data_IF_971969460077
#
_entry.id   IF_971969460077
#
_cell.length_a   1.000
_cell.length_b   1.000
_cell.length_c   1.000
_cell.angle_alpha   90.00
_cell.angle_beta   90.00
_cell.angle_gamma   90.00
#
_symmetry.space_group_name_H-M   'P 1'
#
loop_
_entity.id
_entity.type
_entity.pdbx_description
1 polymer ?
#
# COMPACT_ATOMS: atom_id res chain seq x y z
N UNK A 1 -66.40 -32.48 11.96
CA UNK A 1 -65.67 -32.70 13.34
C UNK A 1 -64.09 -31.76 12.76
N UNK A 2 -65.05 -30.26 13.35
CA UNK A 2 -63.65 -29.49 12.61
C UNK A 2 -62.90 -28.91 13.97
N UNK A 3 -61.80 -29.23 14.26
CA UNK A 3 -60.90 -28.72 15.56
C UNK A 3 -60.39 -27.58 15.40
N UNK A 4 -61.12 -26.53 16.06
CA UNK A 4 -60.88 -25.19 16.63
C UNK A 4 -59.40 -25.30 16.54
N UNK A 5 -58.42 -24.61 15.81
CA UNK A 5 -57.16 -24.21 16.54
C UNK A 5 -57.03 -23.05 16.82
N UNK A 6 -56.88 -22.82 18.81
CA UNK A 6 -56.44 -22.21 19.83
C UNK A 6 -55.89 -20.80 19.42
N UNK A 7 -56.74 -19.73 18.63
CA UNK A 7 -55.61 -18.19 19.11
C UNK A 7 -54.69 -17.80 19.80
N UNK A 8 -54.46 -18.35 21.08
CA UNK A 8 -53.83 -18.04 21.98
C UNK A 8 -52.27 -18.90 21.55
N UNK A 9 -52.21 -19.82 21.03
CA UNK A 9 -50.80 -20.36 20.49
C UNK A 9 -50.49 -20.03 19.02
N UNK A 10 -51.25 -19.49 17.99
CA UNK A 10 -50.86 -18.39 17.42
C UNK A 10 -50.26 -17.39 17.54
N UNK A 11 -49.97 -16.52 18.57
CA UNK A 11 -49.91 -15.49 19.36
C UNK A 11 -48.67 -15.83 19.86
N UNK A 12 -48.53 -16.75 20.42
CA UNK A 12 -47.22 -17.07 20.79
C UNK A 12 -46.32 -17.53 20.06
N UNK A 13 -46.19 -18.14 18.90
CA UNK A 13 -45.65 -18.60 18.20
C UNK A 13 -45.33 -17.68 17.34
N UNK A 14 -45.98 -16.39 16.88
CA UNK A 14 -45.40 -15.54 16.03
C UNK A 14 -44.66 -14.70 17.11
N UNK A 15 -44.82 -14.48 18.14
CA UNK A 15 -44.19 -13.93 19.49
C UNK A 15 -42.90 -14.35 19.41
N UNK A 16 -42.47 -15.41 19.38
CA UNK A 16 -41.43 -16.31 19.91
C UNK A 16 -40.71 -16.41 18.21
N UNK A 17 -41.34 -15.90 17.10
CA UNK A 17 -40.73 -15.89 15.49
C UNK A 17 -39.92 -14.22 15.53
N UNK A 18 -40.90 -13.40 15.62
CA UNK A 18 -40.19 -12.02 16.04
C UNK A 18 -39.63 -11.62 17.11
N UNK A 19 -39.37 -12.51 17.93
CA UNK A 19 -38.41 -12.53 18.96
C UNK A 19 -36.61 -12.74 18.32
N UNK A 20 -37.21 -13.84 17.74
CA UNK A 20 -35.99 -15.04 16.77
C UNK A 20 -35.31 -13.85 16.03
N UNK A 21 -36.29 -13.11 15.20
CA UNK A 21 -35.50 -12.27 14.06
C UNK A 21 -35.07 -10.92 14.61
N UNK A 22 -35.88 -10.53 15.48
CA UNK A 22 -35.29 -9.37 16.33
C UNK A 22 -33.76 -9.67 17.15
N UNK A 23 -33.60 -10.85 17.41
CA UNK A 23 -32.28 -11.30 18.46
C UNK A 23 -30.90 -11.43 17.24
N UNK A 24 -31.47 -12.39 15.71
CA UNK A 24 -30.61 -12.43 14.99
C UNK A 24 -30.19 -10.99 14.28
N UNK A 25 -31.30 -9.97 14.37
CA UNK A 25 -30.63 -9.11 13.15
C UNK A 25 -29.91 -8.03 15.03
N UNK A 26 -30.00 -7.78 15.88
CA UNK A 26 -29.25 -7.47 17.30
C UNK A 26 -27.93 -8.48 16.88
N UNK A 27 -27.70 -9.57 16.67
CA UNK A 27 -26.61 -10.35 16.48
C UNK A 27 -25.92 -10.18 15.42
N UNK A 28 -26.73 -9.96 14.03
CA UNK A 28 -25.87 -9.27 13.12
C UNK A 28 -25.42 -7.97 12.99
N UNK A 29 -26.07 -6.93 13.72
CA UNK A 29 -25.04 -5.63 14.65
C UNK A 29 -23.77 -6.06 14.92
N UNK A 30 -23.31 -6.87 15.83
CA UNK A 30 -22.42 -6.93 16.74
C UNK A 30 -21.33 -8.10 16.16
N UNK A 31 -21.38 -8.57 14.70
CA UNK A 31 -20.40 -8.60 13.96
C UNK A 31 -19.69 -7.23 13.68
N UNK A 32 -18.18 -7.66 13.99
CA UNK A 32 -17.60 -6.52 13.45
C UNK A 32 -17.34 -7.00 12.18
N UNK A 33 -18.12 -5.66 11.56
CA UNK A 33 -18.04 -5.65 9.48
C UNK A 33 -16.19 -5.41 9.64
N UNK A 34 -15.66 -6.59 9.22
CA UNK A 34 -14.79 -6.14 8.65
C UNK A 34 -14.47 -6.14 6.93
N UNK A 35 -14.26 -4.57 7.03
CA UNK A 35 -14.51 -3.57 5.74
C UNK A 35 -12.88 -4.28 5.06
N UNK A 36 -13.28 -4.97 3.93
CA UNK A 36 -12.67 -4.85 2.97
C UNK A 36 -11.71 -3.94 2.61
N UNK A 37 -10.33 -4.01 2.40
CA UNK A 37 -9.65 -2.64 3.12
C UNK A 37 -10.64 -1.54 0.95
N UNK A 38 -11.27 -0.65 1.10
CA UNK A 38 -11.31 -0.34 -0.25
C UNK A 38 -11.10 0.66 -0.79
N UNK A 39 -10.51 0.07 -2.06
CA UNK A 39 -10.14 1.30 -2.84
C UNK A 39 -11.10 2.20 -3.18
N UNK A 40 -10.83 3.73 -3.23
CA UNK A 40 -11.14 4.53 -4.00
C UNK A 40 -10.14 5.19 -4.60
N UNK A 41 -11.33 5.48 -6.12
CA UNK A 41 -10.49 6.27 -7.07
C UNK A 41 -11.05 7.76 -6.25
N UNK A 42 -9.54 8.81 -6.14
CA UNK A 42 -9.69 10.14 -5.89
C UNK A 42 -10.58 10.72 -6.90
N UNK A 43 -11.60 11.79 -6.52
CA UNK A 43 -12.35 12.25 -7.64
C UNK A 43 -11.68 14.12 -6.93
N UNK A 44 -11.94 15.05 -8.05
CA UNK A 44 -11.00 16.25 -7.91
C UNK A 44 -12.12 17.14 -6.81
N UNK A 45 -11.87 17.47 -5.31
CA UNK A 45 -12.39 17.81 -4.58
C UNK A 45 -12.69 17.15 -2.78
N UNK A 46 -12.03 16.06 -2.89
CA UNK A 46 -12.72 14.72 -1.94
C UNK A 46 -11.18 14.96 -0.86
N UNK A 47 -11.89 14.66 0.57
CA UNK A 47 -10.50 14.12 1.74
C UNK A 47 -9.24 14.04 1.37
N UNK A 48 -8.09 14.87 1.65
CA UNK A 48 -6.91 14.37 1.36
C UNK A 48 -6.49 13.70 2.31
N UNK A 49 -5.69 12.34 1.69
CA UNK A 49 -5.18 11.09 2.62
C UNK A 49 -3.63 11.15 3.02
N UNK A 50 -3.38 10.92 3.76
CA UNK A 50 -1.74 10.54 4.13
C UNK A 50 -1.37 9.17 4.09
N UNK A 51 -0.59 8.63 3.37
CA UNK A 51 0.43 7.33 3.47
C UNK A 51 1.54 7.28 4.59
N UNK A 52 0.78 6.28 5.67
CA UNK A 52 1.71 6.34 7.09
C UNK A 52 2.40 4.79 7.16
N UNK A 53 3.57 4.34 6.96
CA UNK A 53 3.92 2.82 6.60
C UNK A 53 4.37 2.88 8.39
N UNK A 54 3.50 1.50 8.43
CA UNK A 54 3.43 1.03 9.91
C UNK A 54 3.78 -0.73 9.86
N UNK A 55 4.28 -1.28 10.72
CA UNK A 55 4.80 -2.82 10.93
C UNK A 55 3.50 -2.97 11.34
N UNK A 56 3.39 -4.94 10.16
CA UNK A 56 2.41 -5.50 10.65
C UNK A 56 3.56 -6.80 10.94
N UNK A 57 2.26 -7.57 12.02
CA UNK A 57 3.23 -8.75 13.00
C UNK A 57 4.10 -9.32 12.57
N UNK A 58 4.27 -9.74 11.24
CA UNK A 58 5.62 -10.42 10.24
C UNK A 58 6.86 -9.47 10.21
N UNK A 59 6.51 -7.91 10.14
CA UNK A 59 7.63 -7.35 10.05
C UNK A 59 7.62 -6.58 8.62
N UNK A 60 6.69 -6.96 7.82
CA UNK A 60 6.52 -6.28 6.59
C UNK A 60 6.19 -4.59 6.90
N UNK A 61 5.92 -3.75 6.11
CA UNK A 61 5.95 -2.22 5.87
C UNK A 61 5.01 -2.04 5.05
N UNK A 62 4.01 -1.53 5.77
CA UNK A 62 2.27 -1.94 4.94
C UNK A 62 1.90 -0.14 4.61
N UNK A 63 1.68 0.44 3.93
CA UNK A 63 1.01 1.81 3.73
C UNK A 63 -0.22 2.08 4.28
N UNK A 64 -0.55 2.73 5.17
CA UNK A 64 -1.96 2.91 5.38
C UNK A 64 -2.31 4.70 5.33
N UNK A 65 -3.88 4.29 4.47
CA UNK A 65 -3.64 5.83 3.80
C UNK A 65 -4.97 6.44 4.91
N UNK A 66 -4.59 7.30 5.84
CA UNK A 66 -5.23 7.98 6.97
C UNK A 66 -5.74 9.53 6.41
N UNK A 67 -7.06 9.58 6.25
CA UNK A 67 -7.74 10.82 6.52
C UNK A 67 -7.21 12.09 6.87
N UNK A 68 -6.44 13.20 6.59
CA UNK A 68 -6.04 14.31 7.15
C UNK A 68 -6.42 15.47 7.28
N UNK A 69 -8.21 15.58 6.58
CA UNK A 69 -9.07 16.28 6.53
C UNK A 69 -8.68 17.29 5.30
N UNK A 70 -9.02 18.57 6.02
CA UNK A 70 -8.61 19.69 4.92
C UNK A 70 -7.33 19.82 4.37
N UNK A 71 -6.84 19.76 3.04
CA UNK A 71 -5.64 20.03 2.67
C UNK A 71 -4.40 20.81 3.57
N UNK A 72 -3.57 19.95 4.08
CA UNK A 72 -2.94 20.87 5.31
C UNK A 72 -1.61 20.80 4.06
N UNK A 73 -0.30 21.62 4.15
CA UNK A 73 0.95 20.93 3.71
C UNK A 73 1.61 19.90 3.95
N UNK A 74 2.60 19.43 2.82
CA UNK A 74 3.70 18.55 2.92
C UNK A 74 4.28 18.45 4.57
N UNK A 75 4.87 19.72 5.00
CA UNK A 75 5.55 19.83 6.39
C UNK A 75 4.10 19.47 7.48
N UNK A 76 3.39 19.07 7.49
CA UNK A 76 2.33 19.57 8.46
C UNK A 76 1.83 17.80 8.73
N UNK A 77 1.71 17.54 7.05
CA UNK A 77 1.07 16.16 6.84
C UNK A 77 2.36 14.82 7.12
N UNK A 78 3.70 15.48 7.66
CA UNK A 78 4.65 14.63 7.99
C UNK A 78 4.77 15.00 9.36
N UNK A 79 4.09 15.72 9.68
CA UNK A 79 4.40 16.03 11.30
C UNK A 79 3.21 15.18 11.78
N UNK A 80 1.91 15.14 10.79
CA UNK A 80 1.08 14.26 11.28
C UNK A 80 1.32 12.61 11.36
N UNK A 81 1.88 12.36 10.40
CA UNK A 81 2.59 10.89 10.06
C UNK A 81 3.94 10.52 11.42
N UNK A 82 4.44 11.37 11.37
CA UNK A 82 5.35 11.42 12.46
C UNK A 82 5.03 10.86 13.84
N UNK A 83 3.40 11.84 14.26
CA UNK A 83 2.43 11.24 15.17
C UNK A 83 2.23 9.68 15.04
N UNK A 84 1.63 9.43 14.20
CA UNK A 84 1.45 8.22 13.85
C UNK A 84 2.44 6.85 14.35
N UNK A 85 3.47 7.23 13.57
CA UNK A 85 4.44 6.59 13.62
C UNK A 85 5.47 6.38 15.34
N UNK A 86 4.92 7.31 16.00
CA UNK A 86 5.24 7.73 17.59
C UNK A 86 4.46 6.69 18.32
N UNK A 87 3.40 6.12 17.50
CA UNK A 87 2.07 5.55 18.00
C UNK A 87 0.90 6.22 19.20
N UNK A 88 0.80 7.37 18.81
CA UNK A 88 -0.09 8.36 19.14
C UNK A 88 -1.10 8.19 18.85
N UNK A 89 -1.69 7.47 18.23
CA UNK A 89 -2.99 6.72 17.38
C UNK A 89 -2.68 5.35 17.03
N UNK A 90 -2.98 4.19 17.90
CA UNK A 90 -3.02 3.20 17.33
C UNK A 90 -4.05 2.35 16.27
N UNK A 91 -3.50 1.53 15.21
CA UNK A 91 -4.33 1.20 14.57
C UNK A 91 -4.02 -0.33 14.84
N UNK A 92 -5.29 -1.16 14.55
CA UNK A 92 -5.65 -2.49 15.12
C UNK A 92 -4.82 -3.09 13.98
N UNK A 93 -3.92 -4.38 14.18
CA UNK A 93 -3.08 -4.86 13.70
C UNK A 93 -1.70 -4.82 13.03
N UNK A 94 -1.49 -3.06 13.49
CA UNK A 94 -0.06 -2.83 13.45
C UNK A 94 0.50 -1.90 14.07
N UNK A 95 1.72 -2.16 14.25
CA UNK A 95 2.71 -1.55 15.41
C UNK A 95 3.67 0.04 14.77
N UNK A 96 3.35 0.41 15.94
CA UNK A 96 4.06 2.00 15.67
C UNK A 96 5.34 1.62 16.56
N UNK A 97 6.59 2.48 15.90
CA UNK A 97 7.80 2.23 16.30
C UNK A 97 8.15 2.89 17.78
N UNK A 98 7.57 3.30 18.21
CA UNK A 98 7.47 4.31 19.30
C UNK A 98 6.40 3.88 20.37
N UNK A 99 6.35 4.55 21.41
CA UNK A 99 5.79 4.25 22.63
C UNK A 99 4.84 5.66 23.01
N UNK A 100 4.19 6.15 22.40
CA UNK A 100 3.66 7.44 22.18
C UNK A 100 3.94 8.79 22.40
N UNK A 101 5.72 8.83 22.43
CA UNK A 101 5.93 9.92 22.63
C UNK A 101 6.31 11.10 21.48
N UNK A 102 6.42 12.30 21.58
CA UNK A 102 6.43 13.40 20.72
C UNK A 102 8.17 12.64 20.22
N UNK A 103 8.80 12.34 18.42
CA UNK A 103 9.50 12.58 18.17
C UNK A 103 10.33 13.60 17.20
N UNK A 104 9.81 13.63 16.64
CA UNK A 104 9.93 15.00 15.71
C UNK A 104 9.51 16.79 16.11
N UNK A 105 10.61 17.19 16.00
CA UNK A 105 10.95 18.36 16.69
C UNK A 105 10.22 19.45 15.81
N UNK A 106 11.25 19.73 14.22
CA UNK A 106 10.09 20.17 13.14
C UNK A 106 10.70 19.63 11.80
N UNK A 107 10.35 20.36 10.78
CA UNK A 107 10.21 19.49 9.75
C UNK A 107 10.51 20.96 8.75
N UNK A 108 11.19 21.13 7.78
CA UNK A 108 11.23 21.91 6.47
C UNK A 108 11.85 21.43 5.33
N UNK A 109 11.23 21.92 4.35
CA UNK A 109 10.85 21.59 2.60
C UNK A 109 12.08 22.55 1.97
N UNK A 110 12.91 22.02 1.27
CA UNK A 110 13.58 23.05 0.11
C UNK A 110 14.09 22.55 -0.47
N UNK A 111 14.14 22.92 -2.11
CA UNK A 111 14.73 22.23 -3.08
C UNK A 111 14.46 21.19 -3.29
N UNK A 112 12.83 20.40 -2.89
CA UNK A 112 12.83 18.91 -2.96
C UNK A 112 13.61 18.14 -1.56
N UNK A 113 14.32 18.41 -0.60
CA UNK A 113 14.35 18.04 0.09
C UNK A 113 13.84 18.42 1.57
N UNK A 114 12.92 17.62 1.93
CA UNK A 114 12.73 17.30 3.33
C UNK A 114 14.07 16.78 4.57
N UNK A 115 13.97 17.72 5.42
CA UNK A 115 14.49 17.96 6.57
C UNK A 115 14.04 17.90 7.33
N UNK A 116 13.98 16.21 8.42
CA UNK A 116 13.71 16.25 9.59
C UNK A 116 14.65 16.52 10.49
N UNK A 117 14.62 16.95 11.99
CA UNK A 117 14.73 17.01 13.00
C UNK A 117 14.29 16.33 14.07
N UNK A 118 15.02 15.58 14.69
CA UNK A 118 14.27 14.89 16.03
C UNK A 118 14.83 14.98 17.20
N UNK A 119 13.52 14.41 18.10
CA UNK A 119 13.99 14.61 19.46
C UNK A 119 14.88 13.51 19.58
N UNK A 120 15.86 13.44 20.77
CA UNK A 120 16.85 12.79 21.62
C UNK A 120 16.43 11.06 21.27
N UNK A 121 15.01 11.32 22.19
CA UNK A 121 14.33 10.30 21.90
C UNK A 121 13.95 9.55 20.24
N UNK A 122 14.49 9.86 19.61
CA UNK A 122 14.45 9.30 17.79
C UNK A 122 15.21 7.82 18.12
N UNK A 123 15.99 7.86 18.78
CA UNK A 123 17.17 6.52 19.34
C UNK A 123 16.67 5.47 20.21
N UNK A 124 15.00 5.23 20.78
CA UNK A 124 14.26 4.62 21.78
C UNK A 124 13.74 3.50 20.89
N UNK A 125 13.21 3.69 19.45
CA UNK A 125 12.85 2.07 18.93
C UNK A 125 13.88 0.97 18.93
N UNK A 126 13.62 -0.28 18.65
CA UNK A 126 13.71 -1.63 18.72
C UNK A 126 14.87 -1.80 18.08
N UNK A 127 15.66 -2.40 18.28
CA UNK A 127 17.23 -2.03 17.06
C UNK A 127 16.99 -2.92 15.96
N UNK A 128 15.90 -3.76 16.30
CA UNK A 128 15.40 -4.59 15.34
C UNK A 128 14.88 -3.97 14.19
N UNK A 129 14.35 -3.24 14.60
CA UNK A 129 13.19 -2.40 13.30
C UNK A 129 13.74 -0.72 12.97
N UNK A 130 15.04 -1.05 13.33
CA UNK A 130 15.85 0.77 12.69
C UNK A 130 15.68 0.65 10.81
N UNK A 131 16.03 -0.87 9.86
CA UNK A 131 15.77 -0.68 8.80
C UNK A 131 14.43 -0.47 8.53
N UNK A 132 13.06 -1.13 8.97
CA UNK A 132 12.00 -0.71 8.92
C UNK A 132 11.61 0.76 9.23
N UNK A 133 11.89 1.06 10.17
CA UNK A 133 12.10 2.67 10.39
C UNK A 133 12.13 3.62 9.46
N UNK A 134 13.41 3.20 9.19
CA UNK A 134 14.40 3.78 7.84
C UNK A 134 13.37 4.01 6.77
N UNK A 135 12.44 2.52 6.24
CA UNK A 135 11.74 2.16 5.14
C UNK A 135 10.78 3.26 5.03
N UNK A 136 10.18 3.41 6.97
CA UNK A 136 8.77 4.01 6.69
C UNK A 136 8.72 5.15 7.01
N UNK A 137 9.76 6.03 7.44
CA UNK A 137 10.39 7.08 7.08
C UNK A 137 10.50 7.48 5.42
N UNK A 138 11.23 7.33 5.20
CA UNK A 138 11.83 7.48 3.43
C UNK A 138 10.45 7.54 2.87
N UNK A 139 9.70 6.59 2.66
CA UNK A 139 9.03 6.43 1.88
C UNK A 139 7.31 6.88 2.41
N UNK A 140 7.20 7.19 3.67
CA UNK A 140 5.91 8.21 3.88
C UNK A 140 6.51 9.82 3.80
N UNK A 141 7.89 10.40 3.81
CA UNK A 141 7.97 11.90 3.63
C UNK A 141 8.45 11.75 1.67
N UNK A 142 8.47 10.47 1.25
CA UNK A 142 9.07 10.95 -0.18
C UNK A 142 7.68 10.37 -1.04
N UNK A 143 6.26 10.46 -0.73
CA UNK A 143 5.23 10.33 -1.39
C UNK A 143 4.42 11.97 -1.54
N UNK A 144 5.42 12.85 -1.04
CA UNK A 144 4.82 14.36 -1.68
C UNK A 144 5.36 15.08 -2.40
N UNK A 145 4.94 15.95 -3.87
CA UNK A 145 5.19 15.51 -4.56
C UNK A 145 6.59 16.78 -4.66
N UNK A 146 6.75 17.80 -3.93
CA UNK A 146 7.14 18.49 -3.23
C UNK A 146 8.28 17.88 -2.48
N UNK A 147 8.89 16.39 -2.61
CA UNK A 147 9.99 15.91 -1.64
C UNK A 147 10.28 14.82 -2.72
N UNK A 148 12.08 15.26 -2.99
CA UNK A 148 12.54 13.72 -3.95
C UNK A 148 13.48 13.24 -2.48
N UNK A 149 14.13 13.92 -1.97
CA UNK A 149 14.45 13.30 -0.74
C UNK A 149 14.60 13.68 0.74
N UNK A 150 15.04 12.86 1.92
CA UNK A 150 14.90 13.08 3.43
C UNK A 150 16.78 13.59 3.51
N UNK A 151 16.47 14.57 4.58
CA UNK A 151 17.48 14.11 5.38
C UNK A 151 17.34 14.11 6.91
N UNK A 152 17.88 13.47 7.81
CA UNK A 152 17.63 13.46 9.26
C UNK A 152 18.84 14.28 10.06
N UNK A 153 17.89 14.56 11.17
CA UNK A 153 18.93 15.80 11.88
C UNK A 153 18.14 14.79 13.22
N UNK A 154 19.21 15.00 14.25
CA UNK A 154 18.73 14.77 15.71
C UNK A 154 19.61 15.78 16.60
N UNK A 155 18.47 16.83 17.17
CA UNK A 155 18.52 18.11 17.78
C UNK A 155 19.79 18.72 17.23
N UNK A 156 19.53 19.20 16.02
CA UNK A 156 20.06 19.92 14.90
C UNK A 156 21.18 19.04 14.41
N UNK A 157 21.70 18.04 14.92
CA UNK A 157 22.64 17.17 14.45
C UNK A 157 22.55 16.43 12.87
N UNK A 158 22.83 16.57 11.77
CA UNK A 158 22.98 15.09 10.94
C UNK A 158 23.65 14.36 11.02
N UNK A 159 22.77 12.87 10.83
CA UNK A 159 23.01 11.98 10.86
C UNK A 159 23.87 11.12 9.85
N UNK A 160 24.92 10.66 10.14
CA UNK A 160 25.28 9.97 8.89
C UNK A 160 25.33 8.55 8.78
N UNK A 161 24.87 7.82 10.31
CA UNK A 161 24.82 6.42 10.53
C UNK A 161 23.10 5.98 11.67
N UNK A 162 22.63 5.43 11.30
CA UNK A 162 20.99 5.17 12.52
C UNK A 162 21.95 4.95 13.89
N UNK A 163 20.95 5.62 14.97
CA UNK A 163 21.82 4.72 16.01
C UNK A 163 21.70 3.93 16.81
N UNK A 164 21.07 2.58 16.56
CA UNK A 164 21.32 1.45 16.93
C UNK A 164 22.23 0.78 16.39
N UNK A 165 21.77 0.00 14.84
CA UNK A 165 23.22 -0.59 14.37
C UNK A 165 23.45 0.00 13.49
N UNK A 166 24.16 1.06 13.40
CA UNK A 166 24.85 1.89 12.40
C UNK A 166 24.74 1.40 11.34
N UNK A 167 23.70 1.58 10.85
CA UNK A 167 22.63 1.62 9.31
C UNK A 167 23.62 2.59 8.83
N UNK A 168 24.52 3.02 7.66
CA UNK A 168 24.96 3.90 7.20
C UNK A 168 23.89 4.81 6.30
N UNK A 169 24.08 6.08 6.22
CA UNK A 169 23.18 6.98 5.85
C UNK A 169 23.99 7.70 4.39
N UNK A 170 23.31 7.31 3.47
CA UNK A 170 23.92 8.12 2.24
C UNK A 170 22.61 9.28 2.21
N UNK A 171 23.27 10.60 2.67
CA UNK A 171 22.41 11.50 2.43
C UNK A 171 22.49 12.46 1.26
N UNK A 172 20.91 12.66 0.40
CA UNK A 172 19.64 12.85 1.02
C UNK A 172 19.48 11.46 0.56
N UNK A 173 18.38 10.95 1.54
CA UNK A 173 17.73 9.40 1.73
C UNK A 173 16.81 9.47 0.56
N UNK A 174 16.25 8.84 -0.50
CA UNK A 174 15.62 8.29 -1.15
C UNK A 174 15.06 7.10 -1.79
N UNK A 175 14.09 7.04 -2.07
CA UNK A 175 13.40 5.58 -2.65
C UNK A 175 14.08 4.45 -2.88
N UNK A 176 15.28 4.45 -3.01
CA UNK A 176 16.36 3.71 -3.96
C UNK A 176 16.69 3.11 -2.37
N UNK A 177 16.52 3.32 -1.30
CA UNK A 177 16.91 2.30 -0.34
C UNK A 177 16.40 0.79 -0.28
N UNK A 178 14.99 1.17 -1.06
CA UNK A 178 13.57 -0.03 -1.08
C UNK A 178 12.95 0.22 -0.01
N UNK A 179 12.07 -0.68 -0.18
CA UNK A 179 11.22 -1.46 1.05
C UNK A 179 11.15 -2.56 0.73
N UNK A 180 10.79 -3.47 2.00
CA UNK A 180 10.61 -4.81 2.11
C UNK A 180 11.34 -5.78 1.49
N UNK A 181 12.27 -5.44 1.27
CA UNK A 181 12.87 -6.38 0.61
C UNK A 181 13.41 -7.67 1.11
N UNK A 182 13.45 -8.26 0.47
CA UNK A 182 13.52 -9.92 0.76
C UNK A 182 15.02 -10.40 -0.24
N UNK A 183 15.94 -10.46 0.99
CA UNK A 183 17.80 -10.59 0.30
C UNK A 183 17.30 -11.42 -0.62
N UNK A 184 17.72 -11.90 -1.92
CA UNK A 184 17.48 -12.92 -3.11
C UNK A 184 19.11 -12.98 -3.22
N UNK A 185 19.56 -14.42 -2.73
CA UNK A 185 21.01 -14.63 -2.61
C UNK A 185 21.55 -14.54 -4.35
N UNK A 186 20.85 -14.39 -5.61
CA UNK A 186 21.25 -14.79 -6.67
C UNK A 186 21.66 -13.34 -7.32
N UNK A 187 21.34 -12.44 -6.76
CA UNK A 187 21.88 -11.06 -7.66
C UNK A 187 22.82 -10.27 -6.35
N UNK A 188 24.19 -10.02 -7.46
CA UNK A 188 25.40 -9.44 -6.76
C UNK A 188 25.05 -7.69 -6.66
N UNK A 189 25.51 -6.57 -5.58
CA UNK A 189 24.96 -5.30 -5.26
C UNK A 189 25.21 -4.59 -6.71
N UNK A 190 26.05 -4.98 -7.16
CA UNK A 190 26.72 -3.85 -8.68
C UNK A 190 26.11 -4.48 -9.89
N UNK A 191 25.32 -5.79 -10.13
CA UNK A 191 25.02 -5.96 -11.17
C UNK A 191 23.44 -6.52 -11.60
N UNK A 192 23.00 -5.46 -10.30
CA UNK A 192 21.65 -5.40 -10.47
C UNK A 192 20.55 -4.27 -10.32
N UNK A 193 19.39 -4.22 -10.52
CA UNK A 193 18.59 -2.35 -10.55
C UNK A 193 17.21 -3.41 -9.64
N UNK A 194 17.02 -2.15 -8.80
CA UNK A 194 15.21 -2.69 -7.90
C UNK A 194 14.89 -2.20 -8.71
N UNK A 195 13.51 -3.16 -8.45
CA UNK A 195 11.86 -2.78 -9.28
C UNK A 195 11.11 -2.95 -8.22
N UNK A 196 9.82 -2.08 -7.95
CA UNK A 196 9.25 -2.02 -7.30
C UNK A 196 8.09 -2.78 -7.53
N UNK A 197 7.68 -3.79 -6.86
CA UNK A 197 6.27 -4.56 -7.00
C UNK A 197 5.17 -4.49 -6.09
N UNK A 198 3.70 -4.41 -6.30
CA UNK A 198 2.82 -4.42 -5.11
C UNK A 198 2.21 -5.82 -5.25
N UNK A 199 1.88 -6.59 -3.69
CA UNK A 199 1.53 -7.16 -3.87
C UNK A 199 0.05 -7.28 -2.84
N UNK A 200 -0.68 -8.27 -2.64
CA UNK A 200 -1.44 -8.11 -1.18
C UNK A 200 -1.41 -9.16 -0.06
N UNK A 201 -2.15 -8.87 0.88
CA UNK A 201 -1.83 -9.58 1.91
C UNK A 201 -3.02 -9.83 3.04
N UNK A 202 -3.28 -10.12 3.49
CA UNK A 202 -4.46 -10.60 4.75
C UNK A 202 -3.84 -10.28 5.80
N UNK A 203 -4.31 -9.40 6.92
CA UNK A 203 -4.11 -8.88 8.21
C UNK A 203 -5.42 -8.65 8.59
N UNK A 204 -5.49 -8.78 10.00
CA UNK A 204 -6.80 -9.25 10.30
C UNK A 204 -7.61 -9.55 9.69
N UNK A 205 -7.86 -10.20 8.81
CA UNK A 205 -9.43 -10.52 7.70
C UNK A 205 -9.79 -9.55 6.28
N UNK A 206 -8.51 -8.26 6.57
CA UNK A 206 -8.74 -7.55 5.15
C UNK A 206 -7.49 -7.32 4.74
N UNK A 207 -7.87 -7.37 3.44
CA UNK A 207 -6.99 -7.08 2.13
C UNK A 207 -5.92 -5.66 2.24
N UNK A 208 -4.83 -6.12 2.26
CA UNK A 208 -3.47 -4.91 2.21
C UNK A 208 -2.96 -4.63 0.75
N UNK A 209 -2.52 -3.95 -0.11
CA UNK A 209 -1.48 -3.71 -1.11
C UNK A 209 0.01 -3.13 -0.33
N UNK A 210 1.03 -4.15 -0.59
CA UNK A 210 2.29 -3.90 0.11
C UNK A 210 3.28 -3.97 -0.67
N UNK A 211 3.80 -2.80 -0.81
CA UNK A 211 5.07 -2.42 -1.70
C UNK A 211 6.36 -2.90 -1.40
N UNK A 212 7.28 -3.66 -2.65
CA UNK A 212 8.85 -4.53 -1.70
C UNK A 212 9.04 -4.14 -3.34
N UNK A 213 10.30 -3.55 -2.55
CA UNK A 213 11.63 -3.70 -3.94
C UNK A 213 12.56 -5.33 -3.96
N UNK A 214 12.49 -5.43 -4.76
CA UNK A 214 13.34 -7.00 -5.83
C UNK A 214 14.26 -6.21 -6.72
N UNK A 215 15.19 -7.17 -6.10
CA UNK A 215 16.09 -6.75 -7.50
C UNK A 215 16.55 -7.98 -8.49
N UNK A 216 16.60 -7.26 -9.80
CA UNK A 216 16.66 -8.31 -10.77
C UNK A 216 17.88 -8.01 -11.68
N UNK A 217 18.03 -8.78 -12.69
CA UNK A 217 19.61 -8.35 -13.42
C UNK A 217 19.63 -7.24 -14.25
N UNK A 218 20.74 -6.35 -14.01
CA UNK A 218 20.68 -5.28 -14.94
C UNK A 218 20.59 -5.22 -16.22
N UNK A 219 20.92 -6.53 -17.04
CA UNK A 219 20.81 -6.73 -17.85
C UNK A 219 19.16 -7.12 -18.47
N UNK A 220 18.13 -7.44 -17.69
CA UNK A 220 16.69 -7.66 -17.31
C UNK A 220 16.52 -6.22 -17.02
N UNK A 221 16.83 -5.16 -17.49
CA UNK A 221 16.00 -3.73 -17.32
C UNK A 221 16.91 -2.48 -18.32
N UNK A 222 17.17 -3.34 -19.16
CA UNK A 222 18.18 -1.77 -20.15
C UNK A 222 17.02 -1.65 -21.13
N UNK A 223 15.91 -2.01 -21.59
CA UNK A 223 14.75 -1.27 -21.71
C UNK A 223 13.69 -1.03 -21.52
N UNK A 224 12.65 -0.11 -21.78
CA UNK A 224 11.35 -0.30 -20.87
C UNK A 224 10.73 -1.41 -21.17
N UNK A 225 10.47 -1.90 -22.26
CA UNK A 225 10.46 -3.37 -22.28
C UNK A 225 10.50 -4.46 -21.38
N UNK A 226 12.08 -4.18 -20.89
CA UNK A 226 12.95 -5.39 -19.97
C UNK A 226 12.39 -5.32 -18.78
N UNK A 227 12.06 -3.69 -18.34
CA UNK A 227 12.26 -3.35 -17.04
C UNK A 227 10.11 -3.69 -16.55
N UNK A 228 9.35 -3.76 -17.65
CA UNK A 228 8.10 -4.50 -17.61
C UNK A 228 7.82 -5.80 -17.68
N UNK A 229 8.57 -6.37 -17.91
CA UNK A 229 8.68 -7.91 -18.57
C UNK A 229 9.34 -8.19 -16.74
N UNK A 230 10.57 -7.71 -16.45
CA UNK A 230 10.52 -7.66 -14.92
C UNK A 230 9.89 -7.41 -13.90
N UNK A 231 8.97 -6.64 -14.23
CA UNK A 231 7.93 -6.32 -12.59
C UNK A 231 6.83 -7.29 -12.88
N UNK A 232 6.48 -7.62 -14.37
CA UNK A 232 5.46 -8.93 -14.07
C UNK A 232 5.90 -9.82 -13.76
N UNK A 233 7.30 -10.36 -14.19
CA UNK A 233 7.80 -11.57 -13.47
C UNK A 233 7.78 -11.25 -12.29
N UNK A 234 7.99 -10.42 -11.72
CA UNK A 234 8.35 -10.17 -10.38
C UNK A 234 7.08 -10.43 -9.09
N UNK A 235 5.74 -9.97 -9.77
CA UNK A 235 4.52 -10.42 -9.23
C UNK A 235 4.32 -11.63 -9.11
N UNK A 236 4.79 -12.51 -10.07
CA UNK A 236 3.94 -13.95 -10.31
C UNK A 236 4.95 -14.90 -9.04
N UNK A 237 6.52 -14.25 -8.66
CA UNK A 237 7.24 -15.24 -7.66
C UNK A 237 7.00 -14.26 -6.02
N UNK A 238 5.97 -14.06 -5.58
CA UNK A 238 6.01 -13.73 -4.24
C UNK A 238 5.65 -14.95 -3.82
N UNK A 239 6.42 -15.45 -2.51
CA UNK A 239 5.85 -16.34 -1.63
C UNK A 239 5.17 -15.73 -0.39
N UNK A 240 5.50 -14.41 -0.38
CA UNK A 240 4.94 -13.52 1.11
C UNK A 240 4.01 -13.00 0.61
N UNK A 241 3.65 -12.63 -0.25
CA UNK A 241 2.06 -11.70 -0.43
C UNK A 241 1.52 -12.81 -1.26
N UNK A 242 -0.11 -12.55 -1.23
CA UNK A 242 -1.31 -13.73 -2.21
C UNK A 242 -1.36 -13.47 -3.14
N UNK A 243 -0.53 -12.64 -3.98
CA UNK A 243 -0.37 -12.50 -5.73
C UNK A 243 -0.85 -13.55 -6.19
N UNK A 244 -2.46 -13.38 -7.08
CA UNK A 244 -2.39 -14.83 -7.63
C UNK A 244 -2.10 -14.75 -9.40
N UNK A 245 -1.67 -13.61 -9.34
CA UNK A 245 -1.39 -12.77 -10.81
C UNK A 245 -0.10 -14.47 -11.71
N UNK A 246 -0.48 -14.67 -12.82
CA UNK A 246 0.56 -15.72 -13.78
C UNK A 246 1.85 -14.78 -14.31
N UNK A 247 2.47 -15.22 -14.96
CA UNK A 247 3.24 -14.89 -15.56
C UNK A 247 3.02 -14.16 -16.92
N UNK A 248 2.00 -15.47 -17.60
CA UNK A 248 1.77 -15.04 -18.85
C UNK A 248 -0.08 -14.22 -18.62
N UNK A 249 -0.21 -13.35 -17.48
CA UNK A 249 -1.78 -12.72 -17.28
C UNK A 249 -1.33 -11.65 -18.03
N UNK A 250 -0.07 -10.88 -18.15
CA UNK A 250 0.27 -9.73 -18.50
C UNK A 250 1.38 -9.85 -19.71
N UNK A 251 1.38 -8.94 -20.81
CA UNK A 251 2.39 -8.77 -21.76
C UNK A 251 2.34 -7.28 -22.26
N UNK A 252 3.27 -6.85 -22.16
CA UNK A 252 4.25 -5.54 -23.07
C UNK A 252 3.65 -5.70 -24.52
N UNK A 253 2.92 -4.31 -25.17
CA UNK A 253 2.54 -4.12 -26.28
C UNK A 253 3.29 -3.03 -26.87
N UNK A 254 3.36 -1.87 -25.56
CA UNK A 254 3.85 -1.00 -26.47
C UNK A 254 3.81 0.54 -25.57
N UNK A 255 3.71 1.25 -25.81
CA UNK A 255 3.08 2.44 -25.32
C UNK A 255 3.08 3.94 -26.38
N UNK A 256 1.82 4.83 -25.75
CA UNK A 256 1.20 5.90 -26.23
C UNK A 256 1.55 6.71 -25.67
N UNK A 257 2.36 7.51 -25.95
CA UNK A 257 2.69 8.98 -25.14
C UNK A 257 3.71 8.06 -23.67
N UNK A 258 2.61 8.39 -22.60
CA UNK A 258 3.37 8.46 -21.19
C UNK A 258 2.05 6.88 -20.75
N UNK A 259 1.15 6.03 -21.77
CA UNK A 259 0.60 5.37 -21.30
C UNK A 259 1.09 4.09 -21.98
N UNK A 260 1.36 3.04 -20.86
CA UNK A 260 1.68 1.87 -20.87
C UNK A 260 0.31 0.68 -21.78
N UNK A 261 0.99 0.25 -22.68
CA UNK A 261 -0.03 -0.48 -23.88
C UNK A 261 -0.11 -2.32 -22.92
N UNK A 262 -1.19 -2.73 -22.22
CA UNK A 262 -0.62 -4.14 -22.04
C UNK A 262 -2.11 -4.84 -22.30
N UNK A 263 -1.64 -6.03 -23.00
CA UNK A 263 -2.33 -7.23 -23.10
C UNK A 263 -2.69 -7.67 -22.24
N UNK A 264 -4.03 -8.02 -21.57
CA UNK A 264 -4.46 -8.99 -20.24
C UNK A 264 -5.00 -10.14 -20.75
N UNK A 265 -4.73 -11.47 -19.91
CA UNK A 265 -4.83 -12.82 -20.18
C UNK A 265 -5.80 -12.81 -19.40
N UNK A 266 -6.81 -14.23 -19.50
CA UNK A 266 -8.00 -14.48 -18.60
C UNK A 266 -7.95 -14.64 -16.85
N UNK A 267 -6.59 -14.57 -16.76
CA UNK A 267 -5.61 -14.90 -14.74
C UNK A 267 -6.72 -13.48 -14.68
N UNK A 268 -6.19 -12.39 -15.24
CA UNK A 268 -7.03 -11.23 -14.76
C UNK A 268 -8.27 -10.26 -14.62
N UNK A 269 -9.48 -12.20 -14.88
CA UNK A 269 -11.09 -11.51 -14.78
C UNK A 269 -11.41 -12.58 -13.67
N UNK A 270 -12.21 -12.02 -12.99
CA UNK A 270 -12.99 -13.00 -12.19
C UNK A 270 -14.01 -14.11 -13.48
N UNK A 271 -14.45 -15.18 -12.46
CA UNK A 271 -15.43 -15.84 -13.28
C UNK A 271 -16.78 -15.32 -13.95
N UNK A 272 -16.98 -14.08 -13.57
CA UNK A 272 -18.05 -13.14 -13.76
C UNK A 272 -17.82 -12.56 -15.61
N UNK A 273 -16.32 -12.57 -15.71
CA UNK A 273 -15.48 -11.53 -16.90
C UNK A 273 -15.48 -10.31 -16.35
N UNK A 274 -15.85 -10.00 -15.05
CA UNK A 274 -14.89 -8.68 -14.48
C UNK A 274 -13.64 -8.71 -13.94
N UNK A 275 -13.07 -7.64 -14.34
CA UNK A 275 -11.62 -7.64 -13.90
C UNK A 275 -11.48 -7.73 -12.16
N UNK A 276 -10.58 -8.12 -11.62
CA UNK A 276 -10.21 -8.33 -10.51
C UNK A 276 -9.46 -7.54 -10.16
N UNK A 277 -9.86 -6.90 -9.17
CA UNK A 277 -9.80 -5.43 -8.71
C UNK A 277 -8.74 -5.41 -8.10
N UNK A 278 -7.79 -6.00 -7.31
CA UNK A 278 -6.84 -6.63 -6.67
C UNK A 278 -5.48 -6.73 -7.04
N UNK A 279 -5.86 -7.85 -8.15
CA UNK A 279 -5.09 -7.98 -9.68
C UNK A 279 -4.33 -6.88 -10.47
N UNK A 280 -5.43 -6.11 -10.84
CA UNK A 280 -5.56 -4.16 -11.50
C UNK A 280 -4.92 -3.47 -10.87
N UNK A 281 -4.59 -3.90 -9.66
CA UNK A 281 -4.12 -2.40 -8.76
C UNK A 281 -2.71 -3.06 -8.38
N UNK A 282 -2.65 -3.85 -8.44
CA UNK A 282 -0.98 -4.75 -8.04
C UNK A 282 -0.62 -4.02 -9.21
N UNK A 283 -0.75 -4.46 -10.80
CA UNK A 283 -0.23 -4.12 -11.78
C UNK A 283 -0.20 -2.51 -12.02
N UNK A 284 -1.28 -1.77 -11.64
CA UNK A 284 -1.32 -0.08 -11.75
C UNK A 284 -0.01 0.40 -10.57
N UNK A 285 0.14 0.24 -9.33
CA UNK A 285 0.59 0.51 -8.77
C UNK A 285 2.01 0.19 -8.98
N UNK A 286 2.20 -1.15 -9.49
CA UNK A 286 4.03 -1.61 -9.67
C UNK A 286 4.25 -0.70 -11.19
N UNK A 287 3.46 -0.68 -12.35
CA UNK A 287 4.19 -0.47 -13.81
C UNK A 287 4.00 1.24 -13.85
N UNK A 288 3.39 1.79 -12.56
CA UNK A 288 2.80 3.19 -12.84
C UNK A 288 4.35 3.94 -11.53
N UNK A 289 5.57 2.59 -11.22
CA UNK A 289 6.64 2.87 -10.21
C UNK A 289 7.17 3.04 -11.59
N UNK A 290 7.41 2.92 -12.77
CA UNK A 290 8.81 3.13 -13.46
C UNK A 290 8.49 4.86 -13.94
N UNK A 291 9.47 4.99 -13.95
CA UNK A 291 9.42 6.50 -14.27
C UNK A 291 8.88 6.81 -15.72
N UNK A 292 9.22 6.30 -16.65
CA UNK A 292 8.63 6.27 -17.65
C UNK A 292 7.01 6.42 -18.05
N UNK A 293 5.93 5.76 -16.75
CA UNK A 293 4.61 5.37 -16.89
C UNK A 293 3.97 5.52 -16.44
N UNK A 294 3.47 6.85 -16.67
CA UNK A 294 2.00 7.59 -15.77
C UNK A 294 0.54 7.02 -15.66
N UNK A 295 0.61 5.74 -16.67
CA UNK A 295 -0.71 5.23 -16.97
C UNK A 295 -0.62 3.92 -17.51
N UNK A 296 -1.69 3.15 -17.46
CA UNK A 296 -1.73 2.01 -18.41
C UNK A 296 -2.83 1.83 -18.67
N UNK A 297 -3.27 1.29 -20.20
CA UNK A 297 -4.36 0.78 -20.70
C UNK A 297 -4.61 -0.43 -20.81
N UNK A 298 -5.49 -1.49 -20.24
CA UNK A 298 -5.47 -2.70 -20.47
C UNK A 298 -6.27 -3.37 -21.87
N UNK A 299 -5.50 -3.79 -22.68
CA UNK A 299 -6.32 -4.27 -23.80
C UNK A 299 -6.66 -5.84 -23.62
N UNK A 300 -7.41 -6.22 -23.76
CA UNK A 300 -8.23 -7.75 -24.03
C UNK A 300 -8.41 -8.14 -25.91
N UNK A 301 -7.99 -9.60 -26.44
CA UNK A 301 -7.93 -9.32 -27.67
C UNK A 301 -9.44 -10.07 -27.38
N UNK A 302 -10.27 -9.64 -28.72
CA UNK A 302 -11.69 -10.28 -28.65
C UNK A 302 -11.48 -10.39 -30.41
N UNK A 303 -11.42 -11.95 -30.66
CA UNK A 303 -11.36 -12.06 -32.21
C UNK A 303 -10.79 -11.29 -32.68
N UNK A 304 -9.82 -11.13 -32.75
CA UNK A 304 -8.53 -10.73 -33.33
C UNK A 304 -8.11 -8.81 -33.32
N UNK A 305 -9.49 -8.38 -32.52
CA UNK A 305 -9.64 -7.54 -32.47
C UNK A 305 -8.78 -6.50 -31.17
N UNK A 306 -8.09 -5.95 -31.08
CA UNK A 306 -7.90 -5.43 -29.06
C UNK A 306 -8.68 -4.00 -28.99
N UNK A 307 -9.07 -3.84 -28.23
CA UNK A 307 -9.85 -3.14 -27.49
C UNK A 307 -9.11 -2.55 -26.20
N UNK A 308 -9.30 -1.58 -25.90
CA UNK A 308 -9.28 -0.82 -24.33
C UNK A 308 -10.33 -0.80 -23.78
N UNK A 309 -10.80 -2.03 -22.70
CA UNK A 309 -12.13 -2.60 -21.67
C UNK A 309 -11.68 -1.25 -20.68
N UNK A 310 -10.85 -0.34 -20.46
CA UNK A 310 -11.55 0.82 -19.00
C UNK A 310 -10.79 1.79 -19.88
N UNK A 311 -10.36 3.12 -18.96
CA UNK A 311 -10.02 4.37 -18.96
C UNK A 311 -8.93 4.09 -18.88
N UNK A 312 -7.79 4.78 -19.32
CA UNK A 312 -6.61 5.00 -18.92
C UNK A 312 -6.67 4.85 -16.85
N UNK A 313 -5.72 3.82 -16.52
CA UNK A 313 -5.73 3.18 -15.17
C UNK A 313 -4.24 4.14 -14.40
N UNK A 314 -4.32 4.93 -13.66
CA UNK A 314 -2.99 5.90 -12.80
C UNK A 314 -2.91 5.58 -11.34
N UNK A 315 -1.59 5.80 -10.96
CA UNK A 315 -1.43 5.14 -9.86
C UNK A 315 -1.89 6.35 -8.88
N UNK A 316 -1.55 7.85 -9.15
CA UNK A 316 -2.09 8.90 -8.26
C UNK A 316 -3.66 8.91 -8.64
N UNK A 317 -4.59 8.27 -8.58
CA UNK A 317 -5.73 8.23 -8.65
C UNK A 317 -6.73 7.05 -7.84
N UNK A 318 -5.39 6.50 -7.19
CA UNK A 318 -5.91 5.06 -6.04
C UNK A 318 -5.50 5.61 -4.83
N UNK A 319 -6.65 5.72 -4.18
CA UNK A 319 -6.52 5.37 -2.72
C UNK A 319 -6.74 3.99 -2.17
N UNK A 320 -6.00 3.27 -1.39
CA UNK A 320 -5.78 1.82 -1.00
C UNK A 320 -5.02 2.26 0.52
N UNK A 321 -5.47 0.96 1.09
CA UNK A 321 -5.28 0.61 2.32
C UNK A 321 -6.09 1.52 3.30
N UNK A 322 -7.31 1.72 2.86
CA UNK A 322 -7.71 2.90 4.14
C UNK A 322 -8.42 2.92 5.34
N UNK A 323 -7.65 3.33 6.05
CA UNK A 323 -8.44 2.74 7.93
C UNK A 323 -8.61 4.05 8.23
N UNK A 324 -9.46 3.83 9.23
CA UNK A 324 -10.27 4.96 9.96
C UNK A 324 -10.00 4.38 11.63
N UNK A 325 -9.76 5.52 12.35
CA UNK A 325 -9.41 5.76 14.10
C UNK A 325 -10.74 5.82 14.87
#
# INVERSE_FOLDING_TARGET
>A
MIRRLNKSCLTRAGMFALMAVLTCLLLFQLIPSSHPSEIVVQQEGESSYTQVYLKEEEGLIVPLSIETGEAKDSAERIQFMSGVLAGKQPIEGFQAFYAGEEILNTVSIQDGIATLDFHAAFSDYDERDELRLLEAIVWGVTQFEDVDGVILQVEGQQLTEMPKRHTPLNMPLTREIGINQFESSASTLHDSKAVLVYGTKKIDGATYLIPRSRRVGQEDTETLQDQVQAVIASLSLSSTLDSSMEENDAAYLGMEEDVLLLRVGAGIYGSDRTLKQDEVNELVLSLCALDEVSGICLLQEEDGVMSCDADVLRADQLIYNIVTF
#
